data_IF_066785707463
#
_entry.id   IF_066785707463
#
_cell.length_a   1.000
_cell.length_b   1.000
_cell.length_c   1.000
_cell.angle_alpha   90.00
_cell.angle_beta   90.00
_cell.angle_gamma   90.00
#
_symmetry.space_group_name_H-M   'P 1'
#
loop_
_entity.id
_entity.type
_entity.pdbx_description
1 polymer ?
#
# COMPACT_ATOMS: atom_id res chain seq x y z
N UNK A 1 -22.55 19.22 19.12
CA UNK A 1 -21.33 20.24 18.36
C UNK A 1 -20.30 19.78 19.24
N UNK A 2 -20.49 19.33 20.30
CA UNK A 2 -19.02 18.66 21.09
C UNK A 2 -18.54 17.29 20.64
N UNK A 3 -19.46 16.52 20.91
CA UNK A 3 -19.21 15.14 20.50
C UNK A 3 -18.58 15.55 18.78
N UNK A 4 -18.86 15.96 17.65
CA UNK A 4 -18.76 16.30 16.49
C UNK A 4 -16.54 16.63 16.34
N UNK A 5 -16.87 17.76 17.49
CA UNK A 5 -15.48 18.13 17.71
C UNK A 5 -14.47 17.79 18.29
N UNK A 6 -14.75 16.27 19.41
CA UNK A 6 -13.83 15.47 19.70
C UNK A 6 -13.34 14.29 18.87
N UNK A 7 -14.69 13.99 17.85
CA UNK A 7 -14.13 13.38 16.71
C UNK A 7 -13.42 13.40 15.77
N UNK A 8 -13.46 15.27 15.07
CA UNK A 8 -12.58 15.29 14.25
C UNK A 8 -11.17 16.07 14.98
N UNK A 9 -11.16 15.88 15.94
CA UNK A 9 -9.86 16.36 17.08
C UNK A 9 -9.43 14.53 17.13
N UNK A 10 -9.78 13.98 17.22
CA UNK A 10 -9.22 11.84 17.13
C UNK A 10 -8.92 12.00 15.89
N UNK A 11 -9.59 12.41 14.90
CA UNK A 11 -9.11 11.63 13.15
C UNK A 11 -7.80 12.94 12.94
N UNK A 12 -7.68 14.34 13.34
CA UNK A 12 -6.57 14.71 13.32
C UNK A 12 -5.48 14.57 14.35
N UNK A 13 -5.58 13.39 15.33
CA UNK A 13 -4.51 12.75 16.35
C UNK A 13 -3.79 11.71 15.28
N UNK A 14 -5.08 10.67 15.26
CA UNK A 14 -4.94 9.75 14.32
C UNK A 14 -3.87 9.92 13.08
N UNK A 15 -3.85 10.89 12.10
CA UNK A 15 -3.67 11.49 10.65
C UNK A 15 -1.94 12.26 11.31
N UNK A 16 -2.06 12.87 12.13
CA UNK A 16 -1.05 13.20 13.09
C UNK A 16 0.15 12.18 13.25
N UNK A 17 -0.40 10.99 13.77
CA UNK A 17 0.79 9.81 14.18
C UNK A 17 0.80 8.94 13.14
N UNK A 18 -0.24 8.84 11.83
CA UNK A 18 0.22 8.24 10.71
C UNK A 18 1.17 8.80 9.55
N UNK A 19 0.62 10.36 9.68
CA UNK A 19 2.06 10.87 8.79
C UNK A 19 3.52 10.40 9.37
N UNK A 20 3.76 10.75 11.19
CA UNK A 20 4.81 10.74 11.61
C UNK A 20 5.42 8.89 11.31
N UNK A 21 4.60 8.33 11.49
CA UNK A 21 5.04 6.84 11.42
C UNK A 21 5.35 6.40 9.89
N UNK A 22 4.59 7.35 8.49
CA UNK A 22 5.17 7.31 7.21
C UNK A 22 6.60 8.13 6.95
N UNK A 23 6.66 8.73 7.91
CA UNK A 23 8.28 9.66 7.67
C UNK A 23 9.26 8.87 8.21
N UNK A 24 8.92 8.02 9.31
CA UNK A 24 10.24 7.41 9.99
C UNK A 24 10.22 6.25 9.14
N UNK A 25 9.25 5.29 8.57
CA UNK A 25 9.44 4.41 7.46
C UNK A 25 10.17 4.58 5.95
N UNK A 26 9.70 6.19 5.66
CA UNK A 26 10.76 5.86 4.04
C UNK A 26 11.71 6.42 4.61
N UNK A 27 12.07 7.23 5.84
CA UNK A 27 13.51 7.33 6.29
C UNK A 27 14.37 6.06 6.47
N UNK A 28 13.89 4.82 7.04
CA UNK A 28 14.39 3.62 7.06
C UNK A 28 14.49 2.63 5.88
N UNK A 29 13.50 3.09 4.83
CA UNK A 29 13.35 2.48 3.59
C UNK A 29 14.70 2.95 2.49
N UNK A 30 14.61 4.04 2.65
CA UNK A 30 15.75 4.68 1.83
C UNK A 30 17.34 4.50 2.28
N UNK A 31 17.43 4.55 3.70
CA UNK A 31 18.65 3.59 4.18
C UNK A 31 18.92 2.37 4.00
N UNK A 32 18.03 1.52 4.21
CA UNK A 32 18.36 0.03 3.52
C UNK A 32 18.14 0.12 2.21
N UNK A 33 17.83 0.76 1.07
CA UNK A 33 18.09 1.27 -0.32
C UNK A 33 19.40 1.18 -0.48
N UNK A 34 20.10 2.11 0.48
CA UNK A 34 21.55 2.98 0.41
C UNK A 34 22.20 1.46 0.34
N UNK A 35 22.07 1.24 1.72
CA UNK A 35 22.66 -0.28 2.03
C UNK A 35 22.59 -1.10 1.19
N UNK A 36 21.56 -1.86 0.74
CA UNK A 36 21.61 -2.77 -0.72
C UNK A 36 22.58 -2.26 -1.70
N UNK A 37 22.35 -1.26 -2.13
CA UNK A 37 23.65 -0.45 -2.75
C UNK A 37 24.81 -0.66 -2.76
N UNK A 38 25.25 -0.32 -1.79
CA UNK A 38 26.35 -0.29 -1.33
C UNK A 38 27.06 -1.92 -1.10
N UNK A 39 26.14 -2.68 -0.62
CA UNK A 39 26.47 -3.93 -0.48
C UNK A 39 26.52 -5.05 -2.29
N UNK A 40 25.59 -4.45 -3.15
CA UNK A 40 25.78 -4.73 -4.29
C UNK A 40 26.85 -4.11 -4.55
N UNK A 41 27.30 -2.98 -4.84
CA UNK A 41 28.89 -2.61 -5.54
C UNK A 41 29.80 -3.11 -4.73
N UNK A 42 29.67 -3.51 -3.50
CA UNK A 42 30.88 -4.34 -2.63
C UNK A 42 30.80 -5.93 -2.86
N UNK A 43 29.96 -6.73 -3.32
CA UNK A 43 29.78 -7.96 -3.93
C UNK A 43 30.65 -7.68 -5.10
N UNK A 44 30.05 -6.92 -6.37
CA UNK A 44 30.64 -6.76 -7.49
C UNK A 44 32.30 -6.30 -7.32
N UNK A 45 32.61 -5.83 -6.27
CA UNK A 45 34.07 -5.27 -6.36
C UNK A 45 34.96 -6.45 -5.61
N UNK A 46 34.54 -6.95 -4.99
CA UNK A 46 35.43 -8.19 -4.31
C UNK A 46 34.34 -9.50 -4.75
N UNK A 47 35.32 -9.93 -5.59
CA UNK A 47 35.90 -11.62 -5.77
C UNK A 47 35.26 -12.72 -4.80
N UNK A 48 34.27 -12.56 -3.82
CA UNK A 48 34.20 -13.05 -2.58
C UNK A 48 33.49 -14.41 -2.88
N UNK A 49 34.10 -15.37 -2.60
CA UNK A 49 34.09 -17.56 -2.75
C UNK A 49 33.07 -17.11 -2.17
N UNK A 50 31.78 -16.65 -2.28
CA UNK A 50 30.36 -17.17 -1.70
C UNK A 50 29.81 -18.41 -1.88
N UNK A 51 29.71 -19.43 -1.39
CA UNK A 51 29.18 -20.87 -1.74
C UNK A 51 27.92 -20.45 -2.78
N UNK A 52 27.56 -20.85 -3.93
CA UNK A 52 26.77 -20.77 -4.87
C UNK A 52 25.23 -20.50 -3.61
N UNK A 53 24.58 -21.07 -2.88
CA UNK A 53 23.27 -20.86 -1.97
C UNK A 53 23.75 -19.22 -1.11
N UNK A 54 24.34 -19.13 -1.09
CA UNK A 54 24.96 -17.50 -0.23
C UNK A 54 24.40 -16.71 -1.13
N UNK A 55 25.67 -16.86 -2.16
CA UNK A 55 25.14 -15.57 -3.17
C UNK A 55 23.64 -15.71 -3.75
N UNK A 56 23.14 -17.19 -4.11
CA UNK A 56 21.75 -16.95 -4.27
C UNK A 56 20.81 -16.21 -3.36
N UNK A 57 21.13 -16.48 -2.28
CA UNK A 57 19.96 -15.73 -1.30
C UNK A 57 20.24 -14.63 -1.13
N UNK A 58 21.23 -14.13 -0.69
CA UNK A 58 21.98 -12.47 -1.20
C UNK A 58 21.29 -11.90 -2.59
N UNK A 59 21.30 -12.90 -3.26
CA UNK A 59 20.83 -12.01 -4.84
C UNK A 59 19.15 -11.87 -4.37
N UNK A 60 18.76 -12.60 -4.15
CA UNK A 60 17.17 -12.65 -3.53
C UNK A 60 16.86 -11.70 -2.61
N UNK A 61 17.16 -12.11 -1.79
CA UNK A 61 17.20 -10.39 -0.65
C UNK A 61 17.67 -9.23 -1.49
N UNK A 62 18.50 -8.76 -2.44
CA UNK A 62 18.92 -7.62 -3.37
C UNK A 62 17.37 -7.19 -4.61
N UNK A 63 17.00 -8.88 -4.74
CA UNK A 63 16.35 -8.79 -5.97
C UNK A 63 14.77 -8.19 -5.58
N UNK A 64 14.13 -8.95 -4.06
CA UNK A 64 13.39 -7.97 -3.60
C UNK A 64 13.20 -6.77 -3.02
N UNK A 65 14.28 -5.93 -3.08
CA UNK A 65 14.68 -4.98 -2.70
C UNK A 65 15.02 -3.83 -4.62
N UNK A 66 15.37 -4.19 -5.42
CA UNK A 66 15.47 -4.20 -6.34
C UNK A 66 13.88 -3.93 -7.63
N UNK A 67 13.27 -4.92 -7.13
CA UNK A 67 12.15 -5.10 -7.50
C UNK A 67 11.04 -3.68 -6.83
N UNK A 68 11.75 -2.58 -6.08
CA UNK A 68 11.03 -1.72 -6.06
C UNK A 68 10.33 -0.72 -7.40
N UNK A 69 8.74 -1.02 -7.08
CA UNK A 69 8.10 -0.17 -8.08
C UNK A 69 8.55 1.46 -8.11
N UNK A 70 8.99 1.54 -9.40
CA UNK A 70 9.26 3.15 -9.94
C UNK A 70 7.84 3.37 -10.83
N UNK A 71 7.07 3.68 -9.69
CA UNK A 71 5.62 4.71 -10.07
C UNK A 71 5.37 5.55 -10.90
N UNK A 72 6.98 6.75 -10.47
CA UNK A 72 7.20 8.25 -10.31
C UNK A 72 6.66 8.94 -9.57
N UNK A 73 5.93 8.01 -8.40
CA UNK A 73 5.58 8.65 -7.21
C UNK A 73 6.00 8.15 -5.69
N UNK A 74 7.18 8.80 -5.32
CA UNK A 74 8.26 8.22 -4.46
C UNK A 74 7.61 7.93 -3.11
N UNK A 75 5.78 8.21 -2.94
CA UNK A 75 4.84 8.25 -1.63
C UNK A 75 4.58 6.78 -2.04
N UNK A 76 4.38 6.86 -3.32
CA UNK A 76 3.78 4.74 -3.73
C UNK A 76 4.37 3.88 -3.51
N UNK A 77 5.91 4.65 -4.40
CA UNK A 77 7.04 3.25 -3.97
C UNK A 77 7.32 3.03 -3.06
N UNK A 78 7.30 3.85 -1.72
CA UNK A 78 7.53 3.37 -0.79
C UNK A 78 6.63 2.51 0.14
N UNK A 79 5.45 3.02 -0.57
CA UNK A 79 4.47 1.88 0.15
C UNK A 79 4.03 0.63 -0.84
N UNK A 80 4.49 0.71 -1.61
CA UNK A 80 4.58 -0.26 -2.16
C UNK A 80 5.61 -1.62 -1.87
N UNK A 81 6.69 -1.18 -1.34
CA UNK A 81 8.05 -1.42 -1.17
C UNK A 81 7.71 -2.17 -0.10
N UNK A 82 6.98 -1.47 1.00
CA UNK A 82 6.63 -2.22 2.18
C UNK A 82 5.68 -3.14 2.37
N UNK A 83 4.11 -3.32 1.52
CA UNK A 83 3.56 -4.18 1.00
C UNK A 83 3.84 -5.63 -0.15
N UNK A 84 4.66 -4.91 -0.91
CA UNK A 84 5.43 -6.47 -1.19
C UNK A 84 5.99 -7.26 -0.31
N UNK A 85 6.63 -6.77 0.65
CA UNK A 85 7.40 -7.96 1.87
C UNK A 85 6.32 -8.80 2.15
N UNK A 86 5.49 -8.34 2.92
CA UNK A 86 3.61 -8.63 3.75
C UNK A 86 3.51 -9.21 2.59
N UNK A 87 2.97 -9.00 1.75
CA UNK A 87 2.38 -10.19 0.29
C UNK A 87 3.52 -11.15 0.41
N UNK A 88 4.86 -11.14 0.15
CA UNK A 88 5.71 -12.64 -0.11
C UNK A 88 5.55 -13.08 1.01
N UNK A 89 5.43 -12.69 2.30
CA UNK A 89 4.94 -13.40 3.80
C UNK A 89 3.79 -14.21 3.59
N UNK A 90 2.97 -14.25 3.02
CA UNK A 90 1.97 -14.75 2.71
C UNK A 90 1.47 -15.24 1.97
N UNK A 91 2.36 -15.09 1.20
CA UNK A 91 2.37 -16.17 -0.93
C UNK A 91 1.23 -15.33 -1.21
N UNK A 92 0.87 -13.92 -1.26
CA UNK A 92 0.17 -13.25 -2.60
C UNK A 92 0.77 -12.44 -3.44
N UNK A 93 0.40 -12.56 -4.38
CA UNK A 93 1.19 -11.81 -5.88
C UNK A 93 0.40 -10.30 -5.54
N UNK A 94 1.30 -9.47 -5.50
CA UNK A 94 0.78 -8.05 -5.86
C UNK A 94 1.55 -7.41 -7.21
N UNK A 95 0.65 -7.20 -7.98
CA UNK A 95 0.88 -6.59 -9.35
C UNK A 95 0.46 -5.03 -9.36
N UNK A 96 1.40 -4.28 -10.16
CA UNK A 96 1.01 -2.97 -10.36
C UNK A 96 1.00 -2.71 -11.35
N UNK A 97 -0.03 -1.70 -11.98
CA UNK A 97 0.36 -1.59 -13.81
C UNK A 97 -0.10 0.23 -13.53
N UNK A 98 0.32 0.90 -14.28
CA UNK A 98 0.35 2.31 -14.34
C UNK A 98 1.66 3.39 -13.53
N UNK A 99 1.13 4.42 -14.18
CA UNK A 99 1.80 5.66 -13.94
C UNK A 99 1.39 6.31 -12.83
N UNK A 100 2.51 6.37 -11.74
CA UNK A 100 2.15 7.53 -10.76
C UNK A 100 2.23 8.32 -10.62
N UNK A 101 3.08 9.02 -11.14
CA UNK A 101 3.32 10.58 -11.78
C UNK A 101 1.64 11.10 -12.13
N UNK A 102 1.14 10.62 -12.54
CA UNK A 102 -0.66 11.24 -12.22
C UNK A 102 -1.36 11.35 -11.13
N UNK A 103 -0.62 10.86 -9.87
CA UNK A 103 -1.10 11.08 -8.46
C UNK A 103 -0.31 12.11 -8.04
N UNK A 104 0.63 12.61 -8.56
CA UNK A 104 1.18 14.32 -8.02
C UNK A 104 0.58 15.10 -7.31
N UNK A 105 -1.21 15.53 -8.00
CA UNK A 105 -2.13 16.53 -7.37
C UNK A 105 -2.46 15.63 -5.80
N UNK A 106 -2.44 14.90 -5.31
CA UNK A 106 -2.78 14.16 -4.14
C UNK A 106 -1.22 14.44 -3.33
N UNK A 107 -1.60 14.84 -2.03
CA UNK A 107 -0.93 14.94 -1.40
C UNK A 107 0.14 13.52 -0.76
N UNK A 108 1.44 13.44 -0.18
CA UNK A 108 2.16 12.59 0.07
C UNK A 108 0.54 11.88 1.37
N UNK A 109 -0.05 12.04 2.18
CA UNK A 109 -0.64 11.82 3.26
C UNK A 109 -2.12 11.06 2.63
N UNK A 110 -2.55 12.12 1.80
CA UNK A 110 -3.47 11.28 0.70
C UNK A 110 -3.62 10.19 0.18
N UNK A 111 -2.39 9.94 -0.52
CA UNK A 111 -1.60 8.98 -1.21
C UNK A 111 -1.42 7.56 -0.12
N UNK A 112 -0.93 7.89 0.77
CA UNK A 112 -0.90 7.13 1.71
C UNK A 112 -1.84 6.40 2.37
N UNK A 113 -3.21 7.56 2.65
CA UNK A 113 -4.16 6.95 3.52
C UNK A 113 -4.89 6.01 2.42
N UNK A 114 -5.29 6.36 0.70
CA UNK A 114 -5.93 5.63 -0.08
C UNK A 114 -5.38 4.52 -0.08
N UNK A 115 -3.85 4.21 -0.46
CA UNK A 115 -3.53 2.85 -0.97
C UNK A 115 -3.12 2.25 0.90
N UNK A 116 -2.63 2.74 1.94
CA UNK A 116 -3.17 1.80 2.75
C UNK A 116 -4.07 0.85 3.15
N UNK A 117 -5.35 2.00 3.17
CA UNK A 117 -6.19 1.25 3.23
C UNK A 117 -6.83 0.68 2.24
N UNK A 118 -7.11 0.81 0.76
CA UNK A 118 -7.46 -0.15 -0.19
C UNK A 118 -6.31 -1.37 -0.13
N UNK A 119 -4.73 -1.15 0.30
CA UNK A 119 -4.21 -2.47 -0.39
C UNK A 119 -4.54 -3.52 1.50
N UNK A 120 -4.79 -2.38 2.68
CA UNK A 120 -4.61 -3.58 3.75
C UNK A 120 -6.37 -4.08 3.63
N UNK A 121 -7.43 -3.86 3.26
CA UNK A 121 -8.27 -4.32 3.00
C UNK A 121 -8.18 -5.45 1.83
N UNK A 122 -7.23 -5.45 0.93
CA UNK A 122 -7.33 -6.31 -0.02
C UNK A 122 -6.39 -7.73 0.30
N UNK A 123 -5.15 -7.29 1.04
CA UNK A 123 -4.59 -7.92 1.51
C UNK A 123 -5.12 -9.26 2.62
N UNK A 124 -5.78 -8.36 3.68
CA UNK A 124 -6.49 -8.99 4.59
C UNK A 124 -7.83 -10.39 3.65
N UNK A 125 -8.44 -9.92 2.94
CA UNK A 125 -9.79 -10.78 2.33
C UNK A 125 -8.69 -12.10 1.56
N UNK A 126 -7.12 -11.52 0.90
CA UNK A 126 -6.67 -12.46 0.78
C UNK A 126 -6.00 -13.73 0.94
N UNK A 127 -5.80 -13.39 2.38
CA UNK A 127 -4.68 -14.33 3.19
C UNK A 127 -5.49 -15.64 3.67
N UNK A 128 -7.26 -15.76 3.24
CA UNK A 128 -7.79 -16.65 3.60
C UNK A 128 -8.24 -17.58 2.70
N UNK A 129 -7.64 -17.43 1.57
CA UNK A 129 -7.93 -17.74 0.17
C UNK A 129 -6.87 -18.87 -0.36
N UNK A 130 -7.21 -19.95 -1.13
CA UNK A 130 -6.47 -20.56 -1.63
C UNK A 130 -5.04 -20.13 -2.83
N UNK A 131 -4.10 -20.16 -2.24
CA UNK A 131 -3.09 -19.54 -2.68
C UNK A 131 -3.28 -19.21 -4.21
N UNK A 132 -3.24 -20.18 -4.79
CA UNK A 132 -3.87 -19.47 -6.81
C UNK A 132 -4.92 -18.63 -6.68
N UNK A 133 -5.63 -18.09 -5.94
CA UNK A 133 -6.06 -17.12 -5.72
C UNK A 133 -5.98 -15.56 -4.98
N UNK A 134 -4.69 -15.94 -4.32
CA UNK A 134 -3.82 -14.66 -3.70
C UNK A 134 -3.44 -14.29 -4.40
N UNK A 135 -4.35 -13.04 -5.46
CA UNK A 135 -3.23 -11.83 -6.28
C UNK A 135 -4.24 -10.64 -5.95
N UNK A 136 -3.42 -9.46 -5.85
CA UNK A 136 -4.00 -8.21 -6.10
C UNK A 136 -3.17 -8.08 -6.89
N UNK A 137 -4.36 -6.54 -7.52
CA UNK A 137 -3.90 -6.05 -9.12
C UNK A 137 -4.20 -4.38 -8.65
N UNK A 138 -3.57 -3.36 -8.62
CA UNK A 138 -3.10 -2.60 -8.49
C UNK A 138 -3.31 -1.69 -9.99
N UNK A 139 -4.56 -0.87 -10.72
CA UNK A 139 -4.36 -0.48 -11.52
C UNK A 139 -4.43 1.10 -11.17
N UNK A 140 -3.37 2.24 -11.94
CA UNK A 140 -3.62 3.72 -12.08
C UNK A 140 -3.35 3.95 -13.55
N UNK A 141 -4.70 4.85 -13.35
CA UNK A 141 -5.05 5.05 -15.08
C UNK A 141 -5.15 6.77 -15.20
N UNK A 142 -4.73 7.79 -16.17
CA UNK A 142 -5.46 8.73 -16.80
C UNK A 142 -5.69 8.39 -17.42
N UNK A 143 -7.08 8.95 -18.12
CA UNK A 143 -7.46 9.86 -19.17
C UNK A 143 -8.18 11.06 -19.16
N UNK A 144 -7.38 11.67 -19.76
CA UNK A 144 -7.76 13.20 -19.87
C UNK A 144 -7.48 13.38 -18.56
N UNK A 145 -8.59 14.75 -18.32
CA UNK A 145 -8.68 15.31 -16.58
C UNK A 145 -9.13 13.83 -15.43
N UNK A 146 -9.25 12.88 -16.21
CA UNK A 146 -9.89 11.82 -15.22
C UNK A 146 -8.44 11.05 -14.25
N UNK A 147 -8.22 10.53 -13.24
CA UNK A 147 -7.10 9.77 -12.74
C UNK A 147 -8.59 8.57 -12.51
N UNK A 148 -7.96 7.08 -12.70
CA UNK A 148 -8.56 6.15 -12.00
C UNK A 148 -7.62 5.31 -11.00
N UNK A 149 -8.22 4.78 -9.85
CA UNK A 149 -6.95 4.27 -8.97
C UNK A 149 -8.36 2.86 -9.05
N UNK A 150 -7.66 1.98 -9.39
CA UNK A 150 -8.22 0.56 -9.41
C UNK A 150 -7.24 -0.41 -8.27
N UNK A 151 -7.91 -1.28 -7.73
CA UNK A 151 -7.52 -1.99 -6.64
C UNK A 151 -8.13 -3.44 -6.14
N UNK A 152 -7.75 -4.26 -7.02
CA UNK A 152 -8.73 -5.80 -7.25
C UNK A 152 -8.30 -6.65 -6.52
N UNK A 153 -8.98 -7.72 -5.83
CA UNK A 153 -8.48 -8.83 -5.25
C UNK A 153 -9.39 -9.97 -5.13
N UNK A 154 -9.50 -11.15 -5.19
CA UNK A 154 -10.39 -12.03 -5.13
C UNK A 154 -10.68 -12.04 -3.70
N UNK A 155 -12.00 -12.14 -3.43
CA UNK A 155 -13.12 -12.53 -2.04
C UNK A 155 -13.94 -13.49 -1.90
N UNK A 156 -14.08 -13.72 -0.75
CA UNK A 156 -14.71 -15.27 -0.38
C UNK A 156 -15.68 -15.25 1.00
N UNK A 157 -16.84 -15.13 0.29
CA UNK A 157 -18.57 -14.95 1.14
C UNK A 157 -18.92 -13.79 0.44
N UNK A 158 -19.76 -13.70 0.67
CA UNK A 158 -21.37 -12.53 0.58
C UNK A 158 -20.99 -11.05 0.72
N UNK A 159 -20.81 -10.40 -0.23
CA UNK A 159 -20.46 -8.97 0.29
C UNK A 159 -21.79 -8.36 0.13
N UNK A 160 -22.11 -7.08 1.48
CA UNK A 160 -23.32 -6.48 1.47
C UNK A 160 -22.71 -4.97 1.09
N UNK A 161 -23.21 -4.20 0.48
CA UNK A 161 -23.39 -3.00 -0.14
C UNK A 161 -24.23 -1.69 0.64
N UNK A 162 -23.97 -0.78 1.12
CA UNK A 162 -24.54 0.38 1.44
C UNK A 162 -23.90 1.42 0.84
N UNK A 163 -24.77 1.79 -0.02
CA UNK A 163 -24.25 3.15 -0.70
C UNK A 163 -23.04 3.01 -1.46
N UNK A 164 -23.17 2.43 -2.20
CA UNK A 164 -21.89 1.66 -3.62
C UNK A 164 -20.95 1.34 -2.50
N UNK A 165 -20.87 0.53 -1.22
CA UNK A 165 -19.28 0.55 -0.87
C UNK A 165 -19.73 -0.67 -0.48
N UNK A 166 -18.40 -1.81 0.21
CA UNK A 166 -18.81 -2.87 0.99
C UNK A 166 -19.01 -2.76 2.23
N UNK A 167 -20.04 -3.25 3.21
CA UNK A 167 -20.17 -3.23 4.68
C UNK A 167 -19.20 -4.25 5.05
N UNK A 168 -18.55 -3.66 6.22
CA UNK A 168 -17.89 -4.27 7.29
C UNK A 168 -19.14 -5.48 7.58
N UNK A 169 -18.66 -6.93 7.32
CA UNK A 169 -18.63 -7.68 8.31
C UNK A 169 -18.35 -8.89 9.99
N UNK A 170 -17.68 -7.60 9.97
CA UNK A 170 -16.64 -8.07 11.31
C UNK A 170 -17.40 -7.83 12.93
N UNK A 171 -17.77 -8.51 13.69
CA UNK A 171 -18.69 -7.93 15.03
C UNK A 171 -17.34 -7.63 15.83
N UNK A 172 -16.54 -6.43 15.82
CA UNK A 172 -15.58 -5.87 16.61
C UNK A 172 -15.75 -4.73 17.30
N UNK A 173 -15.63 -4.83 18.49
CA UNK A 173 -16.99 -3.63 19.17
C UNK A 173 -16.02 -2.49 19.37
N UNK A 174 -14.65 -2.63 18.89
CA UNK A 174 -14.28 -1.09 19.05
C UNK A 174 -13.49 -0.42 17.80
N UNK A 175 -14.86 0.02 17.32
CA UNK A 175 -14.74 1.08 16.29
C UNK A 175 -13.91 1.59 15.12
N UNK A 176 -12.61 1.09 15.26
CA UNK A 176 -11.70 1.24 14.01
C UNK A 176 -11.88 0.67 12.53
N UNK A 177 -12.63 -0.30 12.55
CA UNK A 177 -13.29 -0.76 11.00
C UNK A 177 -13.95 0.29 10.25
N UNK A 178 -13.98 0.86 9.04
CA UNK A 178 -14.92 1.33 8.33
C UNK A 178 -14.61 2.78 8.41
N UNK A 179 -13.43 3.25 8.98
CA UNK A 179 -12.87 4.97 8.48
C UNK A 179 -12.23 4.75 7.63
N UNK A 180 -11.48 3.18 7.08
CA UNK A 180 -10.92 3.46 5.28
C UNK A 180 -11.60 3.50 4.33
N UNK A 181 -12.85 3.38 4.18
CA UNK A 181 -13.43 3.59 3.38
C UNK A 181 -14.53 5.21 3.40
N UNK A 182 -14.37 5.40 4.29
CA UNK A 182 -14.99 6.85 4.70
C UNK A 182 -13.91 7.75 4.54
N UNK A 183 -12.40 7.58 4.38
CA UNK A 183 -11.14 8.30 4.70
C UNK A 183 -11.37 8.23 3.24
N UNK A 184 -10.88 6.98 2.40
CA UNK A 184 -11.01 6.97 0.81
C UNK A 184 -12.04 7.95 0.20
N UNK A 185 -12.95 7.78 0.34
CA UNK A 185 -14.76 8.30 -0.05
C UNK A 185 -14.59 10.08 0.07
N UNK A 186 -13.75 10.40 1.22
CA UNK A 186 -13.39 11.69 1.23
C UNK A 186 -12.51 12.59 0.92
N UNK A 187 -11.39 11.93 0.07
CA UNK A 187 -10.24 11.98 -0.71
C UNK A 187 -10.68 11.84 -2.56
N UNK A 188 -11.53 11.29 -2.27
CA UNK A 188 -12.10 11.31 -3.93
C UNK A 188 -13.01 12.42 -3.68
N UNK A 189 -13.95 12.64 -2.72
CA UNK A 189 -14.92 13.80 -2.78
C UNK A 189 -14.12 15.10 -3.05
N UNK A 190 -12.62 15.30 -2.53
CA UNK A 190 -12.44 16.29 -2.28
C UNK A 190 -12.02 16.38 -4.15
N UNK A 191 -11.38 15.81 -4.61
CA UNK A 191 -10.91 16.03 -6.21
C UNK A 191 -12.46 15.93 -6.85
N UNK A 192 -13.55 16.27 -6.68
CA UNK A 192 -14.91 15.71 -8.05
C UNK A 192 -14.80 14.21 -7.72
N UNK A 193 -14.34 13.51 -7.47
CA UNK A 193 -14.28 12.21 -7.82
C UNK A 193 -15.03 11.02 -6.95
N UNK A 194 -15.68 9.85 -7.11
CA UNK A 194 -16.08 9.15 -6.38
C UNK A 194 -15.30 7.57 -5.91
N UNK A 195 -15.82 7.27 -5.03
CA UNK A 195 -15.46 5.55 -4.69
C UNK A 195 -16.27 4.73 -4.74
N UNK A 196 -15.94 3.54 -5.47
CA UNK A 196 -16.97 2.60 -5.89
C UNK A 196 -16.24 1.23 -4.94
N UNK A 197 -16.72 0.07 -4.87
CA UNK A 197 -16.32 -0.84 -4.35
C UNK A 197 -17.15 -1.91 -4.84
#
# INVERSE_FOLDING_TARGET
>A
RAKLTKEMEMVRMLWKEASKQLAERKDAIELINMKCHDIRHKLEDYHLSLTNDEEKEIKSLIQIYDQTYRTGNQTLDVLLADRILLCEKDHIQLSFLGDGECLNFLTESEIFSLFSNALGNAVEASRNLEEAKRQISIIVKRSGDLVSISVTNYYQGELRFEDDLPVTTRPDPEDFHGYGLKSMRAIARKYGGRLKG
#
